data_IF_030770756920
#
_entry.id   IF_030770756920
#
_cell.length_a   1.000
_cell.length_b   1.000
_cell.length_c   1.000
_cell.angle_alpha   90.00
_cell.angle_beta   90.00
_cell.angle_gamma   90.00
#
_symmetry.space_group_name_H-M   'P 1'
#
loop_
_entity.id
_entity.type
_entity.pdbx_description
1 polymer ?
#
# COMPACT_ATOMS: atom_id res chain seq x y z
N UNK A 1 20.47 -58.29 -24.82
CA UNK A 1 21.19 -57.45 -24.62
C UNK A 1 19.86 -56.42 -25.50
N UNK A 2 19.36 -55.47 -24.73
CA UNK A 2 19.70 -54.17 -24.46
C UNK A 2 19.87 -53.80 -25.91
N UNK A 3 19.83 -52.48 -26.04
CA UNK A 3 19.42 -51.24 -25.24
C UNK A 3 18.01 -50.50 -26.38
N UNK A 4 17.06 -50.14 -25.38
CA UNK A 4 16.89 -48.68 -24.38
C UNK A 4 17.95 -47.82 -25.61
N UNK A 5 16.68 -46.54 -25.68
CA UNK A 5 16.93 -45.13 -26.04
C UNK A 5 15.66 -44.51 -26.91
N UNK A 6 15.06 -43.45 -26.82
CA UNK A 6 15.41 -43.04 -25.83
C UNK A 6 13.97 -42.10 -26.01
N UNK A 7 13.10 -41.42 -24.70
CA UNK A 7 12.53 -40.30 -24.69
C UNK A 7 11.80 -39.53 -25.10
N UNK A 8 11.14 -38.99 -26.06
CA UNK A 8 10.38 -37.80 -26.50
C UNK A 8 10.37 -36.47 -25.02
N UNK A 9 11.55 -36.03 -25.03
CA UNK A 9 11.29 -34.69 -23.90
C UNK A 9 10.78 -33.78 -23.99
N UNK A 10 9.58 -33.84 -23.86
CA UNK A 10 8.39 -32.78 -24.13
C UNK A 10 9.11 -31.57 -22.82
N UNK A 11 9.62 -30.75 -23.45
CA UNK A 11 9.77 -28.92 -22.54
C UNK A 11 8.88 -28.36 -22.71
N UNK A 12 8.17 -28.55 -21.19
CA UNK A 12 7.41 -27.48 -20.41
C UNK A 12 8.26 -26.50 -20.31
N UNK A 13 8.10 -25.02 -21.11
CA UNK A 13 8.28 -24.01 -20.40
C UNK A 13 7.37 -23.61 -19.44
N UNK A 14 8.28 -23.31 -18.09
CA UNK A 14 7.66 -22.79 -17.25
C UNK A 14 7.91 -21.21 -17.56
N UNK A 15 6.75 -20.58 -17.60
CA UNK A 15 6.90 -19.34 -18.09
C UNK A 15 7.04 -18.66 -16.12
N UNK A 16 8.13 -18.39 -15.79
CA UNK A 16 8.50 -17.91 -14.35
C UNK A 16 7.87 -16.53 -14.30
N UNK A 17 7.03 -16.38 -13.64
CA UNK A 17 6.00 -14.92 -13.01
C UNK A 17 7.02 -14.44 -11.93
N UNK A 18 8.22 -14.24 -12.49
CA UNK A 18 8.96 -12.75 -11.56
C UNK A 18 8.03 -12.22 -10.58
N UNK A 19 7.65 -12.98 -9.40
CA UNK A 19 6.83 -11.88 -8.32
C UNK A 19 8.33 -10.68 -8.22
N UNK A 20 7.94 -9.50 -8.20
CA UNK A 20 8.51 -8.57 -7.39
C UNK A 20 8.19 -8.16 -5.92
N UNK A 21 9.30 -8.17 -5.45
CA UNK A 21 8.53 -7.31 -3.93
C UNK A 21 7.78 -6.33 -4.56
N UNK A 22 6.14 -6.26 -3.70
CA UNK A 22 5.73 -4.87 -3.45
C UNK A 22 6.15 -4.40 -1.95
N UNK A 23 7.44 -3.38 -2.20
CA UNK A 23 7.11 -3.32 -0.91
C UNK A 23 5.66 -2.44 -0.25
N UNK A 24 4.91 -3.07 0.48
CA UNK A 24 3.95 -2.93 1.19
C UNK A 24 4.62 -2.18 2.49
N UNK A 25 5.13 -1.00 2.07
CA UNK A 25 5.29 -0.14 2.98
C UNK A 25 4.05 0.08 4.14
N UNK A 26 4.14 -0.47 5.19
CA UNK A 26 3.66 -0.30 6.54
C UNK A 26 2.56 0.96 6.26
N UNK A 27 1.18 0.75 6.16
CA UNK A 27 0.25 1.80 5.59
C UNK A 27 0.77 2.48 7.26
N UNK A 28 0.75 3.39 7.84
CA UNK A 28 0.46 4.07 9.19
C UNK A 28 -0.51 4.38 8.88
N UNK A 29 -1.63 3.58 9.65
CA UNK A 29 -2.89 3.78 10.30
C UNK A 29 -2.89 5.12 11.40
N UNK A 30 -3.48 6.43 10.97
CA UNK A 30 -3.56 7.46 12.03
C UNK A 30 -5.18 7.49 11.91
N UNK A 31 -5.15 7.65 13.27
CA UNK A 31 -6.54 8.25 14.03
C UNK A 31 -6.52 9.90 14.59
N UNK A 32 -6.82 10.61 14.36
CA UNK A 32 -6.93 11.63 14.59
C UNK A 32 -7.75 12.39 15.08
N UNK A 33 -7.94 13.01 16.32
CA UNK A 33 -9.29 13.51 17.32
C UNK A 33 -9.41 15.43 17.09
N UNK A 34 -8.37 15.52 16.56
CA UNK A 34 -7.92 16.91 16.64
C UNK A 34 -7.86 17.80 14.85
N UNK A 35 -8.45 18.96 14.56
CA UNK A 35 -7.93 19.14 13.13
C UNK A 35 -6.52 19.49 12.54
N UNK A 36 -5.85 20.16 13.84
CA UNK A 36 -4.57 20.57 14.10
C UNK A 36 -3.57 19.50 13.88
N UNK A 37 -3.51 18.23 14.70
CA UNK A 37 -3.10 16.99 14.63
C UNK A 37 -3.02 16.22 13.52
N UNK A 38 -4.44 16.03 12.78
CA UNK A 38 -4.79 15.80 10.78
C UNK A 38 -3.66 16.73 10.48
N UNK A 39 -3.65 17.92 10.43
CA UNK A 39 -2.92 18.67 9.57
C UNK A 39 -1.68 18.94 9.72
N UNK A 40 -0.86 18.43 10.86
CA UNK A 40 0.68 18.08 11.30
C UNK A 40 0.89 17.24 10.42
N UNK A 41 0.06 16.02 11.55
CA UNK A 41 0.52 14.69 10.50
C UNK A 41 0.20 13.88 9.12
N UNK A 42 -0.99 14.17 8.78
CA UNK A 42 -1.50 14.15 7.53
C UNK A 42 -0.01 13.39 6.63
N UNK A 43 0.95 13.75 6.24
CA UNK A 43 1.78 13.12 5.36
C UNK A 43 2.94 12.26 5.58
N UNK A 44 2.59 11.92 7.06
CA UNK A 44 3.37 10.70 7.69
C UNK A 44 2.29 9.11 7.65
N UNK A 45 0.91 9.27 7.03
CA UNK A 45 0.18 8.49 7.21
C UNK A 45 -0.48 7.94 5.84
N UNK A 46 -0.36 7.00 5.80
CA UNK A 46 -1.64 6.21 4.16
C UNK A 46 -2.80 5.80 4.46
N UNK A 47 -3.06 5.48 6.00
CA UNK A 47 -4.91 6.02 6.23
C UNK A 47 -4.79 6.91 7.46
N UNK A 48 -5.83 7.91 6.95
CA UNK A 48 -6.38 8.31 8.06
C UNK A 48 -7.48 8.47 8.52
N UNK A 49 -7.79 8.16 9.54
CA UNK A 49 -9.62 7.75 10.24
C UNK A 49 -9.38 9.64 10.83
N UNK A 50 -10.37 10.30 11.19
CA UNK A 50 -10.78 11.60 11.43
C UNK A 50 -11.60 11.26 12.22
N UNK A 51 -11.77 11.14 13.71
CA UNK A 51 -12.59 10.49 14.60
C UNK A 51 -13.40 11.42 15.08
N UNK A 52 -14.37 12.50 15.17
CA UNK A 52 -14.99 13.02 16.06
C UNK A 52 -14.24 14.16 16.16
N UNK A 53 -14.16 15.10 15.08
CA UNK A 53 -12.83 16.00 15.19
C UNK A 53 -13.98 17.20 15.24
N UNK A 54 -13.91 18.38 15.85
CA UNK A 54 -14.82 19.65 16.02
C UNK A 54 -13.90 20.33 15.02
N UNK A 55 -14.49 20.89 14.17
CA UNK A 55 -13.64 22.23 13.21
C UNK A 55 -14.41 23.53 14.00
N UNK A 56 -12.86 24.08 14.80
CA UNK A 56 -13.68 25.71 15.24
C UNK A 56 -13.92 26.56 13.84
N UNK A 57 -15.28 27.23 14.21
CA UNK A 57 -15.22 28.37 13.27
C UNK A 57 -14.57 29.48 12.58
N UNK A 58 -14.16 29.67 11.83
CA UNK A 58 -13.55 29.81 10.87
C UNK A 58 -11.99 29.46 10.38
N UNK A 59 -12.26 28.24 10.63
CA UNK A 59 -10.72 27.19 10.76
C UNK A 59 -11.18 26.34 9.22
N UNK A 60 -10.39 25.72 8.98
CA UNK A 60 -10.64 24.92 7.73
C UNK A 60 -9.57 23.29 8.29
N UNK A 61 -10.33 22.29 8.14
CA UNK A 61 -9.62 20.91 8.24
C UNK A 61 -9.22 20.85 6.73
N UNK A 62 -8.00 21.09 7.18
CA UNK A 62 -6.62 21.52 5.87
C UNK A 62 -6.00 20.12 5.52
N UNK A 63 -6.68 18.99 4.84
CA UNK A 63 -6.54 18.17 4.02
C UNK A 63 -5.75 18.09 2.36
N UNK A 64 -5.32 19.10 2.39
CA UNK A 64 -4.67 19.24 0.96
C UNK A 64 -3.17 18.87 0.91
N UNK A 65 -2.38 18.38 -0.07
CA UNK A 65 -0.64 17.83 0.12
C UNK A 65 -0.71 16.63 0.45
N UNK A 66 -2.21 15.51 0.87
CA UNK A 66 -2.00 14.07 0.85
C UNK A 66 -0.89 13.60 0.17
N UNK A 67 -0.34 12.43 0.77
CA UNK A 67 0.49 11.38 -0.29
C UNK A 67 -0.42 10.46 -0.84
N UNK A 68 -0.32 10.71 -1.95
CA UNK A 68 -1.07 9.40 -3.10
C UNK A 68 -1.61 8.55 -2.80
N UNK A 69 -2.85 8.48 -2.89
CA UNK A 69 -3.58 6.85 -2.35
C UNK A 69 -3.48 7.16 -0.89
N UNK A 70 -3.52 8.57 -0.61
CA UNK A 70 -4.01 8.33 1.39
C UNK A 70 -5.21 8.52 1.23
N UNK A 71 -6.00 7.33 2.46
CA UNK A 71 -7.36 7.20 2.17
C UNK A 71 -7.82 7.76 3.64
#
# INVERSE_FOLDING_TARGET
MQLLQSSIAATVGAALVAAVPVELEARDSCTFTSAADAKSGKTSCSTITLSNIEVPAGETLDLTGLNDGTT
#
